data_IF_343235082402
#
_entry.id   IF_343235082402
#
_cell.length_a   1.000
_cell.length_b   1.000
_cell.length_c   1.000
_cell.angle_alpha   90.00
_cell.angle_beta   90.00
_cell.angle_gamma   90.00
#
_symmetry.space_group_name_H-M   'P 1'
#
loop_
_entity.id
_entity.type
_entity.pdbx_description
1 polymer ?
#
# COMPACT_ATOMS: atom_id res chain seq x y z
N UNK A 1 -51.28 65.66 -9.19
CA UNK A 1 -51.73 64.05 -10.38
C UNK A 1 -50.19 63.25 -10.30
N UNK A 2 -50.64 61.98 -9.85
CA UNK A 2 -49.56 61.47 -10.10
C UNK A 2 -49.35 59.92 -9.39
N UNK A 3 -50.11 59.16 -10.22
CA UNK A 3 -50.35 58.11 -10.18
C UNK A 3 -49.94 57.09 -11.04
N UNK A 4 -49.39 56.18 -11.24
CA UNK A 4 -48.98 55.18 -11.89
C UNK A 4 -48.16 53.77 -11.29
N UNK A 5 -48.80 52.85 -10.56
CA UNK A 5 -48.75 51.99 -9.99
C UNK A 5 -48.11 50.74 -10.97
N UNK A 6 -46.79 49.77 -10.96
CA UNK A 6 -46.58 48.88 -12.22
C UNK A 6 -46.01 47.59 -11.08
N UNK A 7 -47.21 46.60 -11.28
CA UNK A 7 -47.38 45.58 -10.69
C UNK A 7 -46.17 44.12 -11.49
N UNK A 8 -45.47 43.77 -10.83
CA UNK A 8 -45.28 42.13 -10.84
C UNK A 8 -44.48 41.54 -12.27
N UNK A 9 -43.38 41.07 -12.90
CA UNK A 9 -43.28 40.10 -13.23
C UNK A 9 -42.54 39.33 -12.35
N UNK A 10 -43.09 37.31 -12.30
CA UNK A 10 -42.12 36.63 -11.41
C UNK A 10 -41.37 35.78 -12.19
N UNK A 11 -40.20 35.94 -12.58
CA UNK A 11 -39.90 34.87 -13.66
C UNK A 11 -38.65 34.30 -12.19
N UNK A 12 -39.59 33.21 -11.42
CA UNK A 12 -38.24 32.09 -11.06
C UNK A 12 -38.04 31.04 -11.80
N UNK A 13 -38.00 30.83 -12.48
CA UNK A 13 -37.07 29.70 -13.56
C UNK A 13 -35.45 29.46 -13.54
N UNK A 14 -35.73 28.87 -12.75
CA UNK A 14 -33.93 27.32 -12.82
C UNK A 14 -33.13 27.96 -13.27
N UNK A 15 -31.83 28.18 -12.94
CA UNK A 15 -31.01 28.34 -13.24
C UNK A 15 -30.61 26.48 -12.92
N UNK A 16 -29.74 25.87 -13.77
CA UNK A 16 -29.23 24.58 -14.03
C UNK A 16 -28.41 24.53 -13.20
N UNK A 17 -28.38 23.49 -11.41
CA UNK A 17 -26.91 23.40 -11.16
C UNK A 17 -25.64 22.89 -11.82
N UNK A 18 -25.30 24.19 -11.78
CA UNK A 18 -23.25 23.98 -12.31
C UNK A 18 -23.15 22.40 -12.03
N UNK A 19 -22.76 22.07 -13.46
CA UNK A 19 -21.89 20.84 -13.43
C UNK A 19 -20.44 21.29 -13.20
N UNK A 20 -20.47 21.04 -12.16
CA UNK A 20 -18.87 20.68 -11.50
C UNK A 20 -17.92 19.82 -12.55
N UNK A 21 -17.65 20.76 -13.21
CA UNK A 21 -16.09 20.02 -13.84
C UNK A 21 -15.34 19.87 -12.72
N UNK A 22 -15.23 18.62 -12.10
CA UNK A 22 -14.42 18.06 -10.96
C UNK A 22 -13.28 18.52 -11.32
N UNK A 23 -12.43 19.03 -11.64
CA UNK A 23 -10.79 18.89 -11.63
C UNK A 23 -10.06 17.95 -11.22
N UNK A 24 -9.94 16.89 -11.65
CA UNK A 24 -8.80 15.96 -11.02
C UNK A 24 -7.88 16.47 -10.37
N UNK A 25 -8.00 16.31 -9.06
CA UNK A 25 -7.06 16.76 -8.02
C UNK A 25 -5.26 16.02 -8.76
N UNK A 26 -4.40 17.02 -8.78
CA UNK A 26 -3.04 16.79 -8.78
C UNK A 26 -3.19 15.56 -7.96
N UNK A 27 -1.63 14.90 -8.07
CA UNK A 27 -1.52 13.85 -7.28
C UNK A 27 -0.25 14.43 -6.07
N UNK A 28 0.23 15.25 -6.20
CA UNK A 28 0.76 16.16 -5.42
C UNK A 28 -0.11 16.84 -3.62
N UNK A 29 -1.27 17.35 -4.76
CA UNK A 29 -2.30 17.68 -3.39
C UNK A 29 -2.88 16.48 -2.94
N UNK A 30 -3.18 15.57 -3.45
CA UNK A 30 -3.81 14.44 -2.93
C UNK A 30 -3.00 13.96 -1.86
N UNK A 31 -1.82 13.78 -2.06
CA UNK A 31 -0.85 13.22 -1.52
C UNK A 31 -1.13 14.19 0.05
N UNK A 32 -1.05 15.55 -0.09
CA UNK A 32 -1.05 16.51 0.82
C UNK A 32 -2.08 16.32 1.75
N UNK A 33 -3.21 16.11 0.94
CA UNK A 33 -4.44 15.97 1.56
C UNK A 33 -4.29 14.60 2.82
N UNK A 34 -3.83 13.91 2.40
CA UNK A 34 -3.66 12.00 3.16
C UNK A 34 -2.88 12.81 4.05
N UNK A 35 -1.68 13.36 3.69
CA UNK A 35 -0.55 13.57 5.16
C UNK A 35 -1.21 14.62 6.48
N UNK A 36 -2.22 15.57 5.67
CA UNK A 36 -2.70 16.61 7.11
C UNK A 36 -3.81 15.68 7.55
N UNK A 37 -4.30 15.14 7.02
CA UNK A 37 -5.80 14.37 7.46
C UNK A 37 -5.21 13.01 8.39
N UNK A 38 -4.31 12.00 8.20
CA UNK A 38 -3.96 10.92 8.79
C UNK A 38 -2.04 11.06 8.85
N UNK A 39 -2.24 12.11 8.18
CA UNK A 39 -0.28 11.91 8.81
C UNK A 39 0.39 10.60 7.78
N UNK A 40 -0.21 9.83 6.98
CA UNK A 40 0.17 8.89 6.02
C UNK A 40 0.12 9.35 4.25
N UNK A 41 1.47 9.63 3.78
CA UNK A 41 1.40 10.48 2.70
C UNK A 41 1.24 9.42 1.38
N UNK A 42 1.39 8.03 1.78
CA UNK A 42 1.88 6.77 0.34
C UNK A 42 1.88 5.43 1.31
N UNK A 43 1.83 4.83 0.67
CA UNK A 43 1.73 2.80 0.55
C UNK A 43 2.77 2.50 1.45
N UNK A 44 3.82 3.21 1.98
CA UNK A 44 5.19 2.53 3.01
C UNK A 44 4.91 3.40 4.13
N UNK A 45 3.88 4.54 4.53
CA UNK A 45 3.48 5.05 5.67
C UNK A 45 2.36 4.53 6.12
N UNK A 46 1.09 3.60 4.94
CA UNK A 46 0.53 2.75 5.62
C UNK A 46 0.76 1.71 6.11
N UNK A 47 1.94 1.18 5.23
CA UNK A 47 2.52 -0.49 5.81
C UNK A 47 2.68 -0.42 6.99
N UNK A 48 3.85 0.86 7.67
CA UNK A 48 4.43 1.24 8.93
C UNK A 48 3.37 1.88 9.75
N UNK A 49 2.20 1.77 9.23
CA UNK A 49 1.30 2.32 10.17
C UNK A 49 0.92 1.11 10.73
N UNK A 50 0.72 -0.04 9.60
CA UNK A 50 -0.31 -1.77 10.17
C UNK A 50 0.90 -2.21 10.82
N UNK A 51 2.14 -2.19 10.50
CA UNK A 51 3.39 -2.57 11.69
C UNK A 51 3.26 -2.29 12.99
N UNK A 52 2.96 -0.65 13.00
CA UNK A 52 2.74 -0.02 14.55
C UNK A 52 1.28 -0.73 15.33
N UNK A 53 0.74 -1.76 14.37
CA UNK A 53 -0.56 -1.73 15.31
C UNK A 53 -1.69 -0.57 15.28
N UNK A 54 -1.40 0.55 14.29
CA UNK A 54 -2.54 1.69 13.92
C UNK A 54 -3.29 1.00 12.94
N UNK A 55 -3.86 -0.46 13.09
CA UNK A 55 -4.57 -0.67 12.21
C UNK A 55 -5.73 0.22 11.84
N UNK A 56 -6.54 0.95 13.01
CA UNK A 56 -7.53 1.70 12.55
C UNK A 56 -7.44 2.82 11.68
N UNK A 57 -6.45 3.39 12.28
CA UNK A 57 -5.90 4.09 11.33
C UNK A 57 -5.65 4.68 9.88
N UNK A 58 -4.80 3.10 9.60
CA UNK A 58 -4.73 2.53 8.55
C UNK A 58 -5.88 2.53 7.37
N UNK A 59 -7.16 1.58 7.98
CA UNK A 59 -8.18 1.19 7.27
C UNK A 59 -9.62 3.02 6.91
N UNK A 60 -8.96 3.77 8.09
CA UNK A 60 -9.53 5.33 7.90
C UNK A 60 -8.74 5.77 6.92
N UNK A 61 -7.36 5.86 6.69
CA UNK A 61 -7.01 6.33 5.35
C UNK A 61 -7.17 5.30 3.92
N UNK A 62 -7.63 4.27 3.88
CA UNK A 62 -7.88 3.44 3.06
C UNK A 62 -9.26 3.41 2.29
N UNK A 63 -10.18 4.07 3.30
CA UNK A 63 -11.60 4.34 3.26
C UNK A 63 -11.99 5.42 2.50
N UNK A 64 -11.05 6.73 2.70
CA UNK A 64 -10.77 8.21 2.70
C UNK A 64 -10.44 7.89 1.10
N UNK A 65 -9.58 7.45 0.70
CA UNK A 65 -9.20 6.63 -0.46
C UNK A 65 -9.84 6.49 -1.53
N UNK A 66 -10.39 5.32 -1.00
CA UNK A 66 -11.89 4.97 -1.79
C UNK A 66 -13.32 5.82 -1.82
N UNK A 67 -13.90 6.32 -0.73
CA UNK A 67 -14.15 7.56 -0.70
C UNK A 67 -14.04 8.61 -1.75
N UNK A 68 -12.92 9.07 -2.13
CA UNK A 68 -12.85 9.73 -2.66
C UNK A 68 -11.62 9.40 -4.04
N UNK A 69 -12.29 8.60 -4.54
CA UNK A 69 -11.07 7.74 -5.54
C UNK A 69 -11.08 8.52 -6.92
N UNK A 70 -11.90 9.47 -7.12
CA UNK A 70 -11.48 10.37 -8.12
C UNK A 70 -10.43 11.30 -8.69
N UNK A 71 -10.12 11.40 -6.99
CA UNK A 71 -9.27 12.44 -6.54
C UNK A 71 -7.71 11.83 -6.44
N UNK A 72 -7.56 10.40 -6.88
CA UNK A 72 -6.50 9.70 -6.50
C UNK A 72 -6.17 9.22 -8.01
N UNK A 73 -5.53 10.05 -8.85
CA UNK A 73 -5.48 9.51 -10.56
C UNK A 73 -4.15 8.60 -10.07
N UNK A 74 -3.43 8.38 -9.09
CA UNK A 74 -2.27 7.47 -9.21
C UNK A 74 -2.41 6.31 -9.10
N UNK A 75 -3.45 6.18 -8.77
CA UNK A 75 -4.26 4.47 -8.36
C UNK A 75 -5.41 4.22 -9.75
N UNK A 76 -5.32 4.75 -10.83
CA UNK A 76 -6.54 4.71 -11.49
C UNK A 76 -6.30 3.44 -12.57
N UNK A 77 -5.00 3.43 -12.67
CA UNK A 77 -4.62 1.94 -13.83
C UNK A 77 -4.96 0.78 -13.47
N UNK A 78 -4.39 0.57 -12.18
CA UNK A 78 -4.43 -0.43 -11.27
C UNK A 78 -5.56 -0.49 -10.18
N UNK A 79 -6.13 0.59 -9.63
CA UNK A 79 -7.58 0.43 -8.85
C UNK A 79 -7.80 -1.06 -8.36
N UNK A 80 -8.54 -2.06 -9.16
CA UNK A 80 -9.02 -2.98 -8.40
C UNK A 80 -7.41 -3.99 -7.72
N UNK A 81 -6.43 -3.97 -8.43
CA UNK A 81 -5.32 -4.47 -7.77
C UNK A 81 -4.71 -3.97 -6.80
N UNK A 82 -4.73 -2.85 -6.75
CA UNK A 82 -3.98 -1.82 -5.50
C UNK A 82 -4.95 -1.99 -4.46
N UNK A 83 -5.97 -2.08 -4.51
CA UNK A 83 -7.67 -1.75 -3.29
C UNK A 83 -7.37 -3.17 -2.94
N UNK A 84 -7.37 -4.36 -3.47
CA UNK A 84 -7.63 -5.76 -3.19
C UNK A 84 -6.06 -6.13 -2.07
N UNK A 85 -5.14 -5.24 -2.42
CA UNK A 85 -3.70 -5.88 -1.90
C UNK A 85 -3.56 -4.95 -0.69
N UNK A 86 -4.40 -3.83 -0.50
CA UNK A 86 -4.65 -2.62 0.94
C UNK A 86 -5.62 -3.11 1.34
N UNK A 87 -6.35 -4.07 0.90
CA UNK A 87 -7.92 -4.63 1.91
C UNK A 87 -6.68 -5.71 2.73
N UNK A 88 -6.39 -6.69 2.00
CA UNK A 88 -5.45 -8.41 2.22
C UNK A 88 -4.25 -7.75 3.51
N UNK A 89 -3.60 -6.67 2.93
CA UNK A 89 -2.83 -6.23 4.30
C UNK A 89 -3.16 -6.00 5.41
N UNK A 90 -4.72 -4.98 5.59
CA UNK A 90 -4.99 -5.34 6.51
C UNK A 90 -5.57 -5.94 7.63
N UNK A 91 -5.86 -7.35 6.52
CA UNK A 91 -6.46 -8.31 7.11
C UNK A 91 -5.45 -9.46 7.69
N UNK A 92 -4.31 -9.43 6.93
CA UNK A 92 -3.10 -9.71 7.24
C UNK A 92 -2.56 -9.69 8.69
N UNK A 93 -2.35 -7.89 8.96
CA UNK A 93 -2.17 -7.69 9.80
C UNK A 93 -3.07 -7.67 11.44
N UNK A 94 -4.40 -7.73 11.22
CA UNK A 94 -5.46 -7.92 12.14
C UNK A 94 -5.07 -9.35 12.34
N UNK A 95 -4.65 -10.70 11.65
CA UNK A 95 -4.74 -11.60 12.12
C UNK A 95 -3.15 -11.67 12.44
N UNK A 96 -2.34 -10.88 12.63
CA UNK A 96 -0.83 -11.28 13.33
C UNK A 96 -1.07 -10.35 14.53
N UNK A 97 -2.26 -9.22 14.84
CA UNK A 97 -2.24 -8.73 16.43
C UNK A 97 -3.22 -9.35 16.79
N UNK A 98 -4.17 -10.67 16.25
CA UNK A 98 -5.01 -11.19 16.91
C UNK A 98 -4.75 -12.70 17.65
N UNK A 99 -3.02 -12.75 16.98
CA UNK A 99 -2.36 -14.11 17.58
C UNK A 99 -0.90 -13.62 17.88
N UNK A 100 -1.13 -12.12 18.03
CA UNK A 100 0.33 -11.46 19.07
C UNK A 100 1.70 -11.32 18.53
N UNK A 101 1.60 -12.21 16.74
CA UNK A 101 3.11 -11.98 16.61
C UNK A 101 3.43 -10.38 16.41
N UNK A 102 2.41 -9.71 15.81
CA UNK A 102 2.71 -8.23 15.49
C UNK A 102 3.21 -7.88 16.70
N UNK A 103 3.64 -8.18 18.21
CA UNK A 103 4.11 -7.33 18.89
C UNK A 103 5.61 -7.80 19.17
N UNK A 104 6.04 -9.23 18.09
CA UNK A 104 7.52 -9.46 17.69
C UNK A 104 7.95 -8.66 16.19
N UNK A 105 7.23 -8.34 16.28
CA UNK A 105 7.41 -7.59 14.45
C UNK A 105 8.36 -6.12 14.70
N UNK A 106 9.25 -5.93 14.39
CA UNK A 106 10.11 -4.93 13.90
C UNK A 106 9.62 -3.88 13.13
N UNK A 107 9.43 -2.85 13.67
CA UNK A 107 8.99 -1.55 12.57
C UNK A 107 9.98 -0.94 11.71
N UNK A 108 9.91 -1.04 10.46
CA UNK A 108 10.91 -1.07 9.66
C UNK A 108 10.28 -0.77 8.14
N UNK A 109 10.87 0.42 7.12
CA UNK A 109 10.73 0.34 6.05
C UNK A 109 10.78 -0.95 5.13
N UNK A 110 10.59 -1.13 3.95
CA UNK A 110 11.08 -2.63 2.91
C UNK A 110 12.28 -1.50 2.50
N UNK A 111 13.08 -0.53 2.60
CA UNK A 111 14.01 -0.12 2.03
C UNK A 111 15.40 -0.52 3.29
N UNK A 112 15.00 -0.34 4.40
CA UNK A 112 15.45 -0.22 5.70
C UNK A 112 16.44 -2.43 5.64
N UNK A 113 14.51 -3.20 5.21
CA UNK A 113 14.67 -4.43 4.85
C UNK A 113 15.57 -5.27 4.46
N UNK A 114 15.53 -4.22 3.09
CA UNK A 114 16.33 -4.52 1.35
C UNK A 114 18.07 -4.58 1.64
N UNK A 115 18.05 -3.00 2.68
CA UNK A 115 19.70 -2.85 2.71
C UNK A 115 20.43 -3.75 3.66
N UNK A 116 19.17 -4.67 4.19
CA UNK A 116 19.99 -5.61 5.74
C UNK A 116 20.53 -6.82 4.45
N UNK A 117 19.61 -7.14 3.30
CA UNK A 117 19.45 -8.40 2.89
C UNK A 117 21.09 -8.43 1.72
N UNK A 118 21.28 -6.88 0.93
CA UNK A 118 22.24 -6.29 0.40
C UNK A 118 23.37 -6.73 1.49
N UNK A 119 23.53 -5.79 2.48
CA UNK A 119 24.88 -5.99 3.32
C UNK A 119 25.56 -7.69 4.03
N UNK A 120 24.74 -8.71 4.11
CA UNK A 120 24.68 -9.69 4.01
C UNK A 120 24.80 -10.76 2.94
N UNK A 121 24.24 -10.16 2.07
CA UNK A 121 24.04 -11.52 1.27
C UNK A 121 25.06 -10.99 -0.51
N UNK A 122 24.74 -9.27 -0.48
CA UNK A 122 24.64 -9.15 -1.44
C UNK A 122 23.86 -9.28 -2.66
N UNK A 123 22.50 -9.82 -1.90
CA UNK A 123 21.10 -9.63 -2.76
C UNK A 123 20.23 -9.05 -1.96
N UNK A 124 19.41 -8.18 -2.80
CA UNK A 124 18.35 -7.19 -2.39
C UNK A 124 16.99 -7.93 -2.47
N UNK A 125 16.68 -8.64 -3.47
CA UNK A 125 15.44 -9.03 -3.47
C UNK A 125 15.00 -10.23 -3.98
N UNK A 126 14.14 -10.70 -3.83
CA UNK A 126 14.04 -12.48 -4.64
C UNK A 126 14.23 -12.26 -6.26
N UNK A 127 14.50 -10.94 -7.34
CA UNK A 127 14.98 -11.35 -8.90
C UNK A 127 16.52 -11.47 -8.67
N UNK A 128 17.43 -11.49 -6.90
CA UNK A 128 18.51 -11.88 -7.32
C UNK A 128 19.17 -12.76 -6.61
N UNK A 129 18.22 -13.59 -5.94
CA UNK A 129 18.41 -14.92 -5.57
C UNK A 129 18.10 -15.52 -6.58
N UNK A 130 16.54 -15.42 -7.24
CA UNK A 130 16.53 -16.10 -8.95
C UNK A 130 18.00 -16.06 -9.82
N UNK A 131 18.29 -14.96 -9.64
CA UNK A 131 19.57 -14.69 -10.37
C UNK A 131 21.06 -15.73 -9.90
N UNK A 132 21.31 -15.98 -8.78
CA UNK A 132 22.11 -16.20 -7.88
C UNK A 132 22.05 -17.92 -8.46
N UNK A 133 20.86 -18.68 -7.77
CA UNK A 133 20.30 -19.84 -8.64
C UNK A 133 20.85 -20.11 -10.29
N UNK A 134 20.59 -19.10 -11.25
CA UNK A 134 20.72 -19.32 -12.28
C UNK A 134 22.30 -19.02 -12.63
N UNK A 135 23.09 -18.91 -11.72
CA UNK A 135 24.53 -18.61 -11.68
C UNK A 135 24.89 -19.76 -10.99
N UNK A 136 24.57 -20.73 -10.61
CA UNK A 136 24.69 -21.63 -9.67
C UNK A 136 25.52 -21.45 -8.31
N UNK A 137 24.79 -19.99 -8.00
CA UNK A 137 25.32 -19.89 -6.45
C UNK A 137 24.30 -20.23 -5.41
N UNK A 138 24.42 -21.55 -5.51
CA UNK A 138 23.36 -22.18 -4.66
C UNK A 138 23.34 -21.94 -3.53
N UNK A 139 24.34 -22.13 -2.83
CA UNK A 139 24.81 -22.20 -1.32
C UNK A 139 24.25 -20.59 -0.55
N UNK A 140 24.60 -19.42 -1.42
CA UNK A 140 24.32 -18.42 -1.15
C UNK A 140 22.99 -17.97 -1.04
N UNK A 141 22.21 -18.51 -2.13
CA UNK A 141 20.59 -18.59 -2.67
C UNK A 141 20.00 -19.16 -1.47
N UNK A 142 20.69 -20.31 -0.95
CA UNK A 142 19.97 -21.57 0.57
C UNK A 142 20.28 -20.28 1.71
N UNK A 143 21.14 -19.90 2.00
CA UNK A 143 21.62 -19.19 2.87
C UNK A 143 20.38 -17.72 2.86
N UNK A 144 20.05 -17.18 2.15
CA UNK A 144 19.64 -15.94 2.12
C UNK A 144 18.19 -16.27 2.17
N UNK A 145 17.35 -17.55 1.41
CA UNK A 145 16.34 -18.03 1.89
C UNK A 145 16.44 -18.09 3.52
N UNK A 146 17.03 -18.98 3.87
CA UNK A 146 17.44 -19.63 5.54
C UNK A 146 17.20 -18.03 6.76
N UNK A 147 18.32 -17.57 6.18
CA UNK A 147 17.95 -15.86 6.58
C UNK A 147 16.56 -15.29 6.80
N UNK A 148 15.99 -15.41 5.39
CA UNK A 148 14.46 -14.82 5.50
C UNK A 148 13.47 -15.20 6.23
N UNK A 149 13.52 -16.55 6.01
CA UNK A 149 12.70 -17.17 6.95
C UNK A 149 12.85 -17.10 8.16
N UNK A 150 13.89 -17.54 8.93
CA UNK A 150 13.94 -17.25 9.89
C UNK A 150 13.98 -15.97 10.94
N UNK A 151 13.71 -15.29 9.96
CA UNK A 151 13.39 -13.29 10.31
C UNK A 151 12.04 -13.19 9.78
N UNK A 152 11.34 -13.93 9.32
CA UNK A 152 10.28 -13.66 8.93
C UNK A 152 9.70 -12.04 9.02
N UNK A 153 9.37 -11.72 10.19
CA UNK A 153 8.85 -10.32 11.10
C UNK A 153 9.65 -9.45 10.74
N UNK A 154 11.00 -9.12 9.98
CA UNK A 154 11.98 -8.18 9.87
C UNK A 154 11.88 -8.06 8.42
N UNK A 155 11.03 -9.00 7.28
CA UNK A 155 11.01 -8.52 5.63
C UNK A 155 9.51 -8.62 5.82
N UNK A 156 8.64 -6.94 6.25
CA UNK A 156 7.35 -6.95 5.99
C UNK A 156 6.77 -7.27 4.26
N UNK A 157 7.52 -6.72 3.57
CA UNK A 157 7.47 -6.81 2.26
C UNK A 157 7.09 -8.17 1.46
N UNK A 158 7.25 -9.57 2.75
CA UNK A 158 6.79 -10.77 2.23
C UNK A 158 5.74 -11.23 2.91
N UNK A 159 5.58 -10.55 4.25
CA UNK A 159 4.23 -11.38 5.10
C UNK A 159 2.95 -11.38 3.94
N UNK A 160 1.86 -10.13 3.42
CA UNK A 160 1.01 -10.29 2.51
C UNK A 160 0.84 -11.72 1.92
N UNK A 161 2.21 -12.29 1.17
CA UNK A 161 2.11 -13.45 0.39
C UNK A 161 2.84 -14.39 0.78
N UNK A 162 3.18 -14.25 2.40
CA UNK A 162 4.42 -15.27 2.85
C UNK A 162 4.37 -16.85 2.26
N UNK A 163 3.22 -17.37 2.14
CA UNK A 163 2.79 -18.79 1.82
C UNK A 163 3.33 -19.24 0.73
N UNK A 164 2.69 -18.20 0.05
CA UNK A 164 2.61 -18.46 -1.91
C UNK A 164 4.29 -18.24 -2.25
N UNK A 165 4.92 -17.24 -1.54
CA UNK A 165 6.21 -16.41 -1.35
C UNK A 165 7.36 -17.66 -1.09
N UNK A 166 7.19 -17.92 -0.01
CA UNK A 166 7.49 -19.15 0.27
C UNK A 166 7.80 -20.67 -0.25
N UNK A 167 6.87 -21.42 -0.65
CA UNK A 167 6.34 -22.05 -1.42
C UNK A 167 7.20 -22.32 -2.92
N UNK A 168 7.28 -21.09 -3.42
CA UNK A 168 7.85 -20.28 -4.59
C UNK A 168 9.25 -20.61 -4.66
N UNK A 169 9.78 -19.89 -3.55
CA UNK A 169 11.13 -19.83 -3.62
C UNK A 169 11.90 -21.43 -3.04
N UNK A 170 11.45 -22.67 -2.09
CA UNK A 170 11.73 -23.35 -1.80
C UNK A 170 11.65 -24.31 -3.11
N UNK A 171 10.83 -23.73 -4.23
CA UNK A 171 10.54 -25.47 -5.39
C UNK A 171 11.84 -24.44 -6.05
N UNK A 172 12.49 -23.16 -6.39
CA UNK A 172 13.09 -22.85 -7.19
C UNK A 172 14.44 -23.16 -6.79
N UNK A 173 14.43 -23.18 -5.00
CA UNK A 173 15.97 -23.87 -4.99
C UNK A 173 16.02 -25.32 -5.40
N UNK A 174 14.73 -26.30 -4.61
CA UNK A 174 14.89 -27.71 -5.08
C UNK A 174 15.23 -27.79 -6.80
N UNK A 175 14.82 -26.87 -7.67
CA UNK A 175 15.10 -27.11 -8.83
C UNK A 175 16.66 -26.74 -9.69
N UNK A 176 16.91 -25.90 -8.45
CA UNK A 176 18.72 -25.53 -8.82
C UNK A 176 19.65 -26.69 -8.25
N UNK A 177 19.03 -27.43 -7.37
CA UNK A 177 19.85 -28.27 -6.67
C UNK A 177 19.54 -29.59 -7.15
N UNK A 178 18.43 -30.37 -8.41
CA UNK A 178 18.55 -31.41 -9.06
C UNK A 178 19.35 -31.36 -10.01
#
# INVERSE_FOLDING_TARGET
>A
MGFENQALDNSFINQPKTAETMEKSTKEEAQQELIEKFGLRKTSDFLLALQQGKIELAEEWLNYIVENKDSFPQYESTWDSWLSDRQKDIEVYKNLKNDGSLEKMEHRTKEEAQQELIEKFGMRKTSDFQLALKQGKIELAEEWLNYVINNKMRFPQYIPTWDSWLKDRQNELAEAKG
#
